data_IF_971022651078
#
_entry.id   IF_971022651078
#
_cell.length_a   1.000
_cell.length_b   1.000
_cell.length_c   1.000
_cell.angle_alpha   90.00
_cell.angle_beta   90.00
_cell.angle_gamma   90.00
#
_symmetry.space_group_name_H-M   'P 1'
#
loop_
_entity.id
_entity.type
_entity.pdbx_description
1 polymer ?
#
# COMPACT_ATOMS: atom_id res chain seq x y z
N UNK A 1 -6.46 -1.84 13.50
CA UNK A 1 -7.14 -2.93 12.10
C UNK A 1 -7.96 -4.09 12.80
N UNK A 2 -9.19 -4.39 11.83
CA UNK A 2 -9.73 -5.61 12.43
C UNK A 2 -10.13 -6.40 11.13
N UNK A 3 -11.03 -7.05 11.27
CA UNK A 3 -11.72 -8.28 9.95
C UNK A 3 -12.90 -7.45 9.41
N UNK A 4 -13.46 -8.11 8.34
CA UNK A 4 -14.75 -8.05 7.93
C UNK A 4 -15.45 -8.79 8.69
N UNK A 5 -14.83 -10.31 8.82
CA UNK A 5 -15.41 -11.19 9.87
C UNK A 5 -15.18 -10.58 11.34
N UNK A 6 -16.31 -10.89 12.40
CA UNK A 6 -16.30 -10.29 13.75
C UNK A 6 -15.76 -10.96 14.53
N UNK A 7 -15.72 -12.76 13.90
CA UNK A 7 -14.85 -14.24 14.33
C UNK A 7 -13.67 -14.25 14.24
N UNK A 8 -12.97 -13.49 13.42
CA UNK A 8 -11.64 -13.50 13.02
C UNK A 8 -10.66 -12.29 13.46
N UNK A 9 -10.04 -12.88 14.50
CA UNK A 9 -8.78 -12.06 15.12
C UNK A 9 -7.01 -11.92 14.86
N UNK A 10 -6.64 -12.67 13.93
CA UNK A 10 -5.36 -12.77 14.07
C UNK A 10 -4.85 -11.15 13.81
N UNK A 11 -5.39 -10.68 12.84
CA UNK A 11 -4.84 -9.58 12.09
C UNK A 11 -4.40 -8.57 13.30
N UNK A 12 -5.99 -8.25 13.66
CA UNK A 12 -5.91 -7.30 15.09
C UNK A 12 -4.39 -7.70 16.12
N UNK A 13 -4.57 -9.30 16.40
CA UNK A 13 -3.24 -10.11 17.05
C UNK A 13 -2.12 -9.74 16.74
N UNK A 14 -1.96 -9.79 15.20
CA UNK A 14 -0.47 -9.44 14.83
C UNK A 14 -0.43 -8.00 14.80
N UNK A 15 -0.99 -6.73 14.88
CA UNK A 15 -0.86 -5.44 14.97
C UNK A 15 -0.75 -5.14 16.68
N UNK A 16 -1.24 -5.79 17.13
CA UNK A 16 -0.81 -5.93 19.06
C UNK A 16 0.79 -6.45 19.04
N UNK A 17 0.90 -7.27 18.41
CA UNK A 17 2.51 -8.11 18.52
C UNK A 17 3.63 -7.08 18.09
N UNK A 18 2.98 -6.27 16.83
CA UNK A 18 3.91 -5.23 15.75
C UNK A 18 3.57 -4.25 16.77
N UNK A 19 2.92 -3.62 17.57
CA UNK A 19 2.66 -2.12 18.71
C UNK A 19 3.63 -2.80 20.01
N UNK A 20 3.72 -3.96 20.02
CA UNK A 20 4.69 -4.24 21.72
C UNK A 20 5.68 -4.51 20.99
N UNK A 21 6.33 -4.94 20.01
CA UNK A 21 7.88 -4.81 19.44
C UNK A 21 8.15 -3.04 19.09
N UNK A 22 7.31 -2.43 19.26
CA UNK A 22 7.54 -0.77 18.60
C UNK A 22 7.29 -0.17 20.26
N UNK A 23 6.70 -0.97 21.15
CA UNK A 23 6.74 -0.52 22.30
C UNK A 23 4.78 0.16 22.78
N UNK A 24 4.51 0.63 22.03
CA UNK A 24 3.12 0.65 21.98
C UNK A 24 2.27 1.07 20.70
N UNK A 25 1.40 0.93 20.74
CA UNK A 25 0.38 1.41 19.37
C UNK A 25 0.32 2.64 18.89
N UNK A 26 0.60 3.78 19.79
CA UNK A 26 1.20 5.19 19.42
C UNK A 26 2.08 5.26 18.70
N UNK A 27 3.60 4.28 18.78
CA UNK A 27 4.58 4.55 18.13
C UNK A 27 4.60 4.04 16.38
N UNK A 28 3.35 3.33 16.41
CA UNK A 28 3.06 2.74 14.58
C UNK A 28 2.31 3.81 14.27
N UNK A 29 2.01 5.32 14.61
CA UNK A 29 1.60 6.33 13.63
C UNK A 29 2.46 6.88 13.05
N UNK A 30 2.49 7.26 11.81
CA UNK A 30 3.54 7.97 11.10
C UNK A 30 4.65 6.93 10.15
N UNK A 31 4.39 5.59 10.35
CA UNK A 31 6.08 4.61 9.89
C UNK A 31 5.73 4.94 8.60
N UNK A 32 6.68 4.29 7.58
CA UNK A 32 6.48 4.08 6.76
C UNK A 32 6.25 2.61 5.59
N UNK A 33 5.66 2.58 4.81
CA UNK A 33 5.29 1.27 4.12
C UNK A 33 6.67 0.37 3.83
N UNK A 34 7.52 0.67 3.82
CA UNK A 34 8.87 0.64 3.28
C UNK A 34 9.37 -0.48 4.87
N UNK A 35 9.52 0.34 5.49
CA UNK A 35 9.97 -0.31 7.11
C UNK A 35 8.73 -1.44 7.49
N UNK A 36 7.12 -1.16 7.44
CA UNK A 36 6.71 -2.54 7.51
C UNK A 36 7.12 -3.50 6.78
N UNK A 37 7.48 -3.22 5.54
CA UNK A 37 7.77 -4.05 4.55
C UNK A 37 9.03 -5.23 5.04
N UNK A 38 9.89 -4.28 5.07
CA UNK A 38 11.26 -5.41 5.44
C UNK A 38 11.27 -6.02 6.70
N UNK A 39 10.18 -5.15 7.89
CA UNK A 39 9.87 -6.03 9.21
C UNK A 39 9.29 -7.43 8.98
N UNK A 40 8.14 -7.70 7.98
CA UNK A 40 7.67 -8.62 7.59
C UNK A 40 8.11 -9.01 6.68
N UNK A 41 9.23 -9.26 6.00
CA UNK A 41 9.45 -9.89 5.07
C UNK A 41 10.68 -10.44 5.10
N UNK A 42 11.74 -9.60 5.96
CA UNK A 42 13.15 -9.26 5.73
C UNK A 42 13.93 -9.03 4.20
N UNK A 43 13.11 -8.62 3.52
CA UNK A 43 13.40 -8.49 1.75
C UNK A 43 13.90 -6.80 2.10
N UNK A 44 14.55 -6.62 0.74
CA UNK A 44 14.93 -5.54 0.13
C UNK A 44 13.73 -4.55 -0.30
N UNK A 45 13.52 -3.18 -0.12
CA UNK A 45 12.29 -2.56 -0.39
C UNK A 45 13.34 -1.35 -1.33
N UNK A 46 12.23 -1.13 -2.27
CA UNK A 46 12.93 -0.31 -3.86
C UNK A 46 11.98 1.02 -3.53
N UNK A 47 12.03 2.14 -3.23
CA UNK A 47 11.03 3.45 -3.76
C UNK A 47 11.02 3.68 -4.99
N UNK A 48 9.97 4.56 -5.97
CA UNK A 48 9.73 4.75 -6.81
C UNK A 48 9.20 6.14 -6.99
N UNK A 49 9.50 7.15 -7.60
CA UNK A 49 9.04 8.40 -7.32
C UNK A 49 7.87 8.34 -8.89
N UNK A 50 7.17 8.72 -8.55
CA UNK A 50 5.93 8.69 -9.70
C UNK A 50 5.93 9.65 -11.09
N UNK A 51 6.35 11.04 -10.44
CA UNK A 51 6.81 12.22 -11.08
C UNK A 51 7.94 11.96 -12.08
N UNK A 52 9.01 10.88 -11.62
CA UNK A 52 9.91 10.60 -12.41
C UNK A 52 10.27 8.85 -12.59
N UNK A 53 9.28 8.61 -13.03
CA UNK A 53 9.41 6.93 -13.05
C UNK A 53 10.39 6.46 -13.97
N UNK A 54 10.70 5.35 -13.78
CA UNK A 54 11.97 4.51 -14.91
C UNK A 54 11.14 3.87 -16.03
N UNK A 55 11.49 3.83 -17.13
CA UNK A 55 10.58 3.52 -18.64
C UNK A 55 10.65 2.44 -18.64
N UNK A 56 11.04 1.57 -17.59
CA UNK A 56 10.84 -0.18 -17.66
C UNK A 56 10.15 -0.31 -16.39
N UNK A 57 9.37 0.63 -15.40
CA UNK A 57 8.20 0.55 -14.53
C UNK A 57 7.81 -0.50 -14.45
N UNK A 58 6.59 -0.58 -15.31
CA UNK A 58 5.58 -1.72 -15.74
C UNK A 58 5.79 -3.16 -15.78
N UNK A 59 7.13 -3.36 -16.40
CA UNK A 59 7.78 -4.87 -16.64
C UNK A 59 8.48 -5.10 -15.21
N UNK A 60 9.21 -3.69 -14.42
CA UNK A 60 9.47 -4.20 -13.23
C UNK A 60 8.47 -4.90 -11.93
N UNK A 61 7.38 -3.94 -11.97
CA UNK A 61 6.51 -4.64 -11.64
C UNK A 61 5.60 -5.61 -11.91
N UNK A 62 5.24 -6.30 -13.64
CA UNK A 62 4.79 -7.20 -13.89
C UNK A 62 5.84 -8.63 -13.17
N UNK A 63 7.33 -8.22 -13.20
CA UNK A 63 7.94 -9.16 -12.88
C UNK A 63 7.96 -9.53 -11.19
N UNK A 64 7.83 -8.24 -10.42
CA UNK A 64 7.54 -8.61 -8.70
C UNK A 64 6.34 -8.86 -8.37
N UNK A 65 5.28 -8.99 -9.32
CA UNK A 65 3.88 -9.13 -9.09
C UNK A 65 4.12 -11.25 -9.08
N UNK A 66 5.00 -11.67 -10.56
CA UNK A 66 5.70 -13.22 -10.82
C UNK A 66 6.47 -13.23 -9.50
N UNK A 67 7.26 -12.64 -9.14
CA UNK A 67 8.01 -13.40 -7.86
C UNK A 67 6.93 -13.14 -6.58
N UNK A 68 6.25 -12.81 -6.46
CA UNK A 68 5.20 -12.56 -4.94
C UNK A 68 5.88 -11.25 -4.34
N UNK A 69 6.56 -10.51 -4.62
CA UNK A 69 6.80 -8.99 -4.11
C UNK A 69 5.69 -8.11 -3.80
N UNK A 70 6.19 -7.66 -2.63
CA UNK A 70 4.96 -6.82 -1.98
C UNK A 70 4.86 -5.41 -2.57
N UNK A 71 3.78 -4.82 -2.53
CA UNK A 71 3.60 -3.48 -3.27
C UNK A 71 3.16 -2.80 -2.56
N UNK A 72 3.23 -1.64 -2.20
CA UNK A 72 2.81 -0.27 -1.69
C UNK A 72 2.82 1.09 -2.26
N UNK A 73 1.74 2.35 -2.31
CA UNK A 73 1.79 3.48 -2.97
C UNK A 73 1.03 4.49 -1.64
N UNK A 74 1.12 5.47 -1.89
CA UNK A 74 0.80 6.67 -1.49
C UNK A 74 0.87 8.27 -2.01
N UNK A 75 -0.26 8.96 -2.01
CA UNK A 75 -0.05 10.33 -2.23
C UNK A 75 0.42 11.14 -1.48
N UNK A 76 1.64 12.15 -2.02
CA UNK A 76 2.32 12.32 -1.10
C UNK A 76 1.54 14.01 -0.68
N UNK A 77 1.20 14.40 0.48
CA UNK A 77 0.46 15.16 1.37
C UNK A 77 0.85 16.23 1.94
N UNK A 78 0.33 17.50 2.30
CA UNK A 78 1.04 18.79 2.82
C UNK A 78 1.44 18.00 4.04
N UNK A 79 2.38 18.20 5.15
CA UNK A 79 2.80 17.89 6.38
C UNK A 79 1.29 18.71 7.02
N UNK A 80 0.99 19.76 6.83
CA UNK A 80 -0.26 20.13 8.03
C UNK A 80 -1.30 19.48 7.69
N UNK A 81 -1.70 18.69 7.09
CA UNK A 81 -2.98 18.72 6.41
C UNK A 81 -2.91 16.50 6.50
N UNK A 82 -3.06 16.29 7.53
CA UNK A 82 -3.37 14.70 7.77
C UNK A 82 -4.47 14.13 6.81
N UNK A 83 -4.25 13.33 5.94
CA UNK A 83 -5.56 12.26 5.50
C UNK A 83 -6.31 13.17 4.55
N UNK A 84 -5.62 13.68 3.67
CA UNK A 84 -6.81 15.14 2.61
C UNK A 84 -7.22 14.27 1.70
N UNK A 85 -9.13 13.77 2.09
CA UNK A 85 -9.56 13.75 1.23
C UNK A 85 -9.82 14.14 -0.19
N UNK A 86 -9.39 13.57 -1.14
CA UNK A 86 -10.03 14.42 -2.73
C UNK A 86 -11.53 14.40 -3.38
N UNK A 87 -11.18 15.00 -4.32
CA UNK A 87 -12.56 14.82 -4.67
C UNK A 87 -13.03 13.02 -5.65
N UNK A 88 -12.19 12.79 -6.23
CA UNK A 88 -12.27 11.94 -6.65
C UNK A 88 -12.17 10.37 -5.69
N UNK A 89 -12.42 10.38 -4.27
CA UNK A 89 -12.31 9.21 -3.57
C UNK A 89 -11.30 8.98 -2.95
N UNK A 90 -9.55 9.35 -3.34
CA UNK A 90 -8.20 9.28 -2.55
C UNK A 90 -8.23 9.93 -1.90
N UNK A 91 -7.17 9.66 -1.17
CA UNK A 91 -6.74 10.41 0.11
C UNK A 91 -5.08 10.69 0.33
N UNK A 92 -4.67 11.74 0.45
CA UNK A 92 -3.34 11.75 0.42
C UNK A 92 -2.82 11.65 1.88
N UNK A 93 -1.63 11.13 2.00
CA UNK A 93 -0.65 11.15 3.21
C UNK A 93 -1.04 9.88 3.46
N UNK A 94 -1.75 9.08 2.75
CA UNK A 94 -2.54 7.73 2.87
C UNK A 94 -1.73 6.24 2.20
N UNK A 95 -1.43 5.28 3.19
CA UNK A 95 -0.58 4.13 2.26
C UNK A 95 -1.38 3.41 1.75
N UNK A 96 -1.77 2.63 0.64
CA UNK A 96 -2.62 2.09 -0.25
C UNK A 96 -1.73 0.55 -0.34
N UNK A 97 -2.31 -0.44 -0.97
CA UNK A 97 -1.65 -2.03 -1.54
C UNK A 97 -2.08 -2.07 -2.55
N UNK A 98 -1.03 -2.02 -3.29
CA UNK A 98 -1.19 -2.29 -4.76
C UNK A 98 -1.78 -4.17 -5.18
N UNK A 99 -2.45 -4.39 -5.33
CA UNK A 99 -3.28 -5.71 -4.80
C UNK A 99 -3.31 -6.96 -6.65
N UNK A 100 -2.43 -6.06 -7.66
CA UNK A 100 -2.88 -6.94 -8.89
C UNK A 100 -3.01 -5.47 -10.14
N UNK A 101 -2.19 -6.42 -11.06
CA UNK A 101 -1.19 -5.61 -12.24
C UNK A 101 -1.95 -6.45 -13.86
N UNK A 102 -2.68 -5.92 -14.57
CA UNK A 102 -3.74 -6.85 -16.12
C UNK A 102 -3.20 -5.58 -16.64
N UNK A 103 -3.24 -6.13 -18.07
CA UNK A 103 -3.49 -5.73 -19.25
C UNK A 103 -3.81 -6.06 -20.03
N UNK A 104 -5.31 -5.23 -20.33
CA UNK A 104 -6.51 -5.21 -20.92
C UNK A 104 -6.75 -4.64 -22.40
N UNK A 105 -7.20 -5.34 -23.16
CA UNK A 105 -7.46 -4.90 -24.46
C UNK A 105 -8.77 -3.58 -24.19
N UNK A 106 -7.80 -2.60 -24.81
CA UNK A 106 -9.50 -1.34 -24.75
C UNK A 106 -9.44 -0.93 -26.70
N UNK A 107 -10.91 0.13 -26.25
CA UNK A 107 -11.03 0.50 -27.84
C UNK A 107 -9.72 0.75 -28.28
N UNK A 108 -8.53 1.84 -28.01
CA UNK A 108 -7.49 2.20 -28.54
C UNK A 108 -6.40 1.39 -27.88
N UNK A 109 -6.26 0.38 -28.17
CA UNK A 109 -5.01 -0.84 -28.32
C UNK A 109 -4.42 -1.16 -26.57
N UNK A 110 -3.70 -1.78 -26.09
CA UNK A 110 -3.40 -2.09 -24.52
C UNK A 110 -3.21 -1.10 -23.68
N UNK A 111 -4.17 -1.22 -22.76
CA UNK A 111 -3.98 -0.65 -21.07
C UNK A 111 -4.01 -1.26 -20.16
N UNK A 112 -2.58 -0.94 -19.46
CA UNK A 112 -2.36 -1.90 -18.35
C UNK A 112 -3.16 -0.67 -16.98
N UNK A 113 -3.68 -1.67 -16.15
CA UNK A 113 -4.52 -1.56 -15.29
C UNK A 113 -3.99 -2.00 -13.72
N UNK A 114 -3.92 -1.21 -12.87
CA UNK A 114 -3.64 -1.81 -11.36
C UNK A 114 -5.13 -1.47 -10.33
N UNK A 115 -4.55 -2.56 -9.61
CA UNK A 115 -6.04 -2.53 -8.72
C UNK A 115 -5.32 -2.42 -7.41
N UNK A 116 -5.48 -1.10 -6.62
CA UNK A 116 -5.65 -0.39 -5.50
C UNK A 116 -6.30 -0.94 -4.22
N UNK A 117 -6.17 -0.97 -3.09
CA UNK A 117 -6.77 -1.06 -2.08
C UNK A 117 -6.42 -0.43 -1.15
N UNK A 118 -7.48 0.33 -0.54
CA UNK A 118 -7.54 1.17 0.61
C UNK A 118 -7.81 0.10 2.27
N UNK A 119 -6.69 0.02 2.66
CA UNK A 119 -6.72 -0.20 4.00
C UNK A 119 -7.75 -0.36 4.78
N UNK A 120 -8.31 0.81 5.09
CA UNK A 120 -9.54 0.99 5.54
C UNK A 120 -10.43 0.52 4.98
N UNK A 121 -10.96 -0.16 4.01
CA UNK A 121 -11.71 -0.86 3.74
C UNK A 121 -12.92 -0.55 2.78
N UNK A 122 -13.97 -0.79 3.47
CA UNK A 122 -15.12 0.08 3.61
C UNK A 122 -15.80 1.36 4.41
N UNK A 123 -15.41 0.67 5.64
CA UNK A 123 -14.99 1.84 6.24
C UNK A 123 -14.73 3.66 6.32
N UNK A 124 -15.68 4.08 5.57
CA UNK A 124 -15.23 5.91 5.77
C UNK A 124 -15.95 6.88 6.35
#
# INVERSE_FOLDING_TARGET
MHSKSHNEFWSALLEKAYAKLFGSYEALKGGTTSEALEDMTGGLTEFFDLRQPPRNLMQMMMRGFEMGSLFGCSIEADPNVWEAKQPNGLVKGHAYSITGMRIVNGPNGQVCLLRIRNPWGNEQ
#
